data_IF_677639507797
#
_entry.id   IF_677639507797
#
_cell.length_a   1.000
_cell.length_b   1.000
_cell.length_c   1.000
_cell.angle_alpha   90.00
_cell.angle_beta   90.00
_cell.angle_gamma   90.00
#
_symmetry.space_group_name_H-M   'P 1'
#
loop_
_entity.id
_entity.type
_entity.pdbx_description
1 polymer ?
#
# COMPACT_ATOMS: atom_id res chain seq x y z
N UNK A 1 -57.67 32.62 -44.69
CA UNK A 1 -57.90 34.06 -44.72
C UNK A 1 -58.19 34.64 -42.94
N UNK A 2 -57.81 35.36 -42.71
CA UNK A 2 -56.48 36.24 -43.33
C UNK A 2 -55.28 36.82 -41.77
N UNK A 3 -54.24 36.81 -42.01
CA UNK A 3 -53.07 37.96 -41.58
C UNK A 3 -53.56 38.83 -40.25
N UNK A 4 -52.39 39.26 -39.73
CA UNK A 4 -51.75 40.77 -39.87
C UNK A 4 -50.50 40.42 -38.85
N UNK A 5 -49.25 40.88 -39.37
CA UNK A 5 -47.78 41.39 -39.16
C UNK A 5 -48.41 42.27 -37.54
N UNK A 6 -47.63 41.85 -36.52
CA UNK A 6 -46.81 43.14 -36.05
C UNK A 6 -45.01 42.90 -36.01
N UNK A 7 -43.93 43.55 -36.57
CA UNK A 7 -42.56 43.85 -35.97
C UNK A 7 -42.66 44.61 -34.37
N UNK A 8 -41.67 44.46 -34.07
CA UNK A 8 -41.27 45.05 -32.65
C UNK A 8 -39.69 44.64 -32.22
N UNK A 9 -38.86 45.09 -32.75
CA UNK A 9 -37.74 45.95 -32.22
C UNK A 9 -36.89 45.27 -30.94
N UNK A 10 -35.54 44.93 -31.56
CA UNK A 10 -34.64 44.73 -30.91
C UNK A 10 -34.35 45.68 -29.81
N UNK A 11 -34.04 45.48 -28.89
CA UNK A 11 -33.48 46.26 -27.76
C UNK A 11 -31.95 45.28 -27.22
N UNK A 12 -30.81 45.48 -27.58
CA UNK A 12 -29.57 45.07 -27.55
C UNK A 12 -29.08 45.31 -25.85
N UNK A 13 -29.12 44.39 -24.44
CA UNK A 13 -28.44 44.76 -23.30
C UNK A 13 -27.19 43.39 -23.27
N UNK A 14 -26.45 44.53 -23.60
CA UNK A 14 -25.11 43.69 -23.11
C UNK A 14 -24.69 43.38 -21.51
N UNK A 15 -24.82 42.35 -20.60
CA UNK A 15 -24.82 41.77 -19.91
C UNK A 15 -22.93 41.25 -20.00
N UNK A 16 -22.36 42.20 -19.31
CA UNK A 16 -20.77 41.94 -18.81
C UNK A 16 -20.88 40.90 -18.15
N UNK A 17 -20.09 39.84 -18.38
CA UNK A 17 -20.11 38.93 -17.53
C UNK A 17 -19.32 38.87 -16.80
N UNK A 18 -19.14 39.08 -15.72
CA UNK A 18 -17.62 38.71 -14.82
C UNK A 18 -17.26 37.34 -15.07
N UNK A 19 -16.45 36.92 -15.02
CA UNK A 19 -16.10 35.74 -15.18
C UNK A 19 -15.06 35.72 -13.62
N UNK A 20 -15.93 35.85 -12.73
CA UNK A 20 -15.47 35.30 -11.36
C UNK A 20 -14.60 34.02 -10.88
N UNK A 21 -13.04 34.14 -11.71
CA UNK A 21 -12.12 32.98 -11.41
C UNK A 21 -12.40 32.58 -10.13
N UNK A 22 -12.71 31.49 -9.51
CA UNK A 22 -12.79 30.87 -8.06
C UNK A 22 -11.31 30.18 -8.40
N UNK A 23 -10.03 30.94 -8.03
CA UNK A 23 -8.81 30.74 -7.73
C UNK A 23 -9.29 29.61 -6.36
N UNK A 24 -9.33 28.61 -6.34
CA UNK A 24 -9.06 27.48 -5.43
C UNK A 24 -7.93 27.56 -4.73
N UNK A 25 -7.66 28.71 -3.52
CA UNK A 25 -6.90 28.50 -2.72
C UNK A 25 -6.48 27.32 -2.03
N UNK A 26 -5.26 26.46 -2.52
CA UNK A 26 -4.98 25.61 -1.85
C UNK A 26 -4.59 25.55 -0.96
N UNK A 27 -4.77 26.30 -0.04
CA UNK A 27 -4.17 26.42 1.83
C UNK A 27 -3.47 24.98 1.75
N UNK A 28 -2.29 25.63 1.94
CA UNK A 28 -1.03 24.65 2.23
C UNK A 28 -1.32 23.95 3.08
N UNK A 29 -1.99 22.90 2.73
CA UNK A 29 -1.87 22.22 4.78
C UNK A 29 -0.88 21.88 5.17
N UNK A 30 -0.43 22.09 6.57
CA UNK A 30 0.69 22.11 7.17
C UNK A 30 1.35 20.74 7.36
N UNK A 31 2.56 20.59 6.70
CA UNK A 31 2.98 18.90 7.27
C UNK A 31 2.34 18.12 8.14
N UNK A 32 2.22 16.72 8.07
CA UNK A 32 2.06 15.85 9.32
C UNK A 32 2.92 15.41 9.76
N UNK A 33 3.31 16.33 11.28
CA UNK A 33 4.29 15.61 12.13
C UNK A 33 3.99 14.03 12.69
N UNK A 34 4.68 12.93 12.78
CA UNK A 34 4.43 12.15 12.71
C UNK A 34 4.57 12.11 15.05
N UNK A 35 3.80 11.87 15.64
CA UNK A 35 4.14 11.89 17.32
C UNK A 35 4.66 10.29 17.47
N UNK A 36 5.12 10.55 19.10
CA UNK A 36 4.96 9.04 19.43
C UNK A 36 4.08 7.88 19.79
N UNK A 37 2.89 8.43 18.94
CA UNK A 37 1.66 7.11 19.17
C UNK A 37 1.73 7.05 17.27
N UNK A 38 2.38 7.24 16.51
CA UNK A 38 2.36 6.90 14.70
C UNK A 38 3.87 5.77 15.00
N UNK A 39 3.58 5.18 14.25
CA UNK A 39 4.17 3.92 13.37
C UNK A 39 4.69 3.79 11.78
N UNK A 40 5.66 3.85 11.60
CA UNK A 40 6.51 3.59 10.20
C UNK A 40 6.24 1.99 9.51
N UNK A 41 5.21 1.41 9.50
CA UNK A 41 5.45 0.00 8.34
C UNK A 41 6.03 -0.18 7.05
N UNK A 42 7.12 -0.91 6.85
CA UNK A 42 7.91 -1.14 5.81
C UNK A 42 7.48 -2.21 5.91
N UNK A 43 6.82 -2.44 4.75
CA UNK A 43 6.25 -3.74 4.19
C UNK A 43 7.24 -4.29 3.10
N UNK A 44 7.58 -5.85 3.26
CA UNK A 44 8.12 -6.49 2.01
C UNK A 44 9.37 -5.56 1.31
N UNK A 45 10.43 -4.35 1.80
CA UNK A 45 11.60 -4.30 1.17
C UNK A 45 12.65 -5.34 0.71
N UNK A 46 12.34 -6.51 0.08
CA UNK A 46 13.72 -7.00 0.68
C UNK A 46 13.85 -7.27 -1.16
N UNK A 47 15.10 -8.65 -1.33
CA UNK A 47 15.98 -8.87 -2.49
C UNK A 47 14.99 -9.15 -3.85
N UNK A 48 13.63 -10.62 -3.59
CA UNK A 48 12.69 -10.92 -3.99
C UNK A 48 11.54 -9.84 -4.64
N UNK A 49 11.58 -8.82 -4.35
CA UNK A 49 10.59 -7.78 -5.10
C UNK A 49 11.79 -6.48 -5.51
N UNK A 50 13.08 -6.46 -5.84
CA UNK A 50 13.50 -5.40 -6.17
C UNK A 50 14.37 -6.01 -8.05
N UNK A 51 14.84 -5.56 -8.30
CA UNK A 51 15.46 -5.33 -9.47
C UNK A 51 16.34 -6.87 -9.51
N UNK A 52 16.01 -7.60 -10.52
CA UNK A 52 16.70 -9.06 -10.36
C UNK A 52 16.54 -9.87 -9.60
N UNK A 53 15.19 -9.29 -8.24
CA UNK A 53 14.75 -10.73 -7.81
C UNK A 53 13.58 -11.41 -8.36
N UNK A 54 13.40 -12.76 -7.47
CA UNK A 54 12.67 -13.96 -8.23
C UNK A 54 10.95 -13.41 -8.66
N UNK A 55 10.63 -12.03 -7.43
CA UNK A 55 8.96 -11.66 -8.13
C UNK A 55 9.32 -10.11 -8.44
N UNK A 56 10.14 -9.79 -9.07
CA UNK A 56 10.71 -8.30 -8.90
C UNK A 56 8.97 -7.66 -9.14
N UNK A 57 9.12 -6.06 -9.02
CA UNK A 57 8.17 -5.16 -8.92
C UNK A 57 8.89 -4.37 -9.27
N UNK A 58 8.49 -3.93 -10.74
CA UNK A 58 8.83 -2.57 -11.48
C UNK A 58 8.91 -0.99 -10.54
N UNK A 59 10.31 -0.54 -11.13
CA UNK A 59 10.59 0.24 -9.81
C UNK A 59 10.64 0.42 -8.73
N UNK A 60 10.64 -1.21 -7.97
CA UNK A 60 10.55 -1.70 -6.57
C UNK A 60 11.66 -0.86 -5.39
N UNK A 61 12.71 -0.60 -6.16
CA UNK A 61 14.10 0.11 -5.52
C UNK A 61 14.04 1.74 -5.34
N UNK A 62 12.99 2.05 -6.00
CA UNK A 62 12.87 3.42 -5.75
C UNK A 62 12.42 4.05 -4.68
N UNK A 63 11.67 3.09 -3.58
CA UNK A 63 11.17 3.51 -2.21
C UNK A 63 11.86 3.08 -1.37
N UNK A 64 13.21 3.14 -1.47
CA UNK A 64 14.35 2.52 -0.65
C UNK A 64 14.88 4.33 -0.14
N UNK A 65 14.92 5.03 -1.08
CA UNK A 65 15.82 6.22 -0.57
C UNK A 65 14.69 7.10 -0.03
N UNK A 66 13.45 6.83 -0.66
CA UNK A 66 12.16 7.52 0.15
C UNK A 66 11.84 7.60 1.48
N UNK A 67 12.05 5.27 1.85
CA UNK A 67 12.24 5.24 3.13
C UNK A 67 13.00 5.68 3.93
N UNK A 68 14.04 5.44 3.72
CA UNK A 68 15.71 6.02 4.10
C UNK A 68 15.54 7.61 4.89
N UNK A 69 14.66 8.54 3.80
CA UNK A 69 14.45 9.75 4.53
C UNK A 69 13.18 10.21 5.33
N UNK A 70 11.90 9.26 4.84
CA UNK A 70 11.18 9.73 5.95
C UNK A 70 11.45 8.25 7.18
N UNK A 71 11.95 7.43 7.54
CA UNK A 71 12.30 6.82 8.36
C UNK A 71 13.40 7.46 10.22
N UNK A 72 13.74 8.39 9.81
CA UNK A 72 13.96 9.60 11.16
C UNK A 72 13.00 10.25 11.68
N UNK A 73 11.72 10.51 11.00
CA UNK A 73 10.51 11.02 11.22
C UNK A 73 9.76 10.53 12.67
N UNK A 74 10.13 8.85 12.51
CA UNK A 74 9.32 8.00 13.08
C UNK A 74 10.06 7.58 14.67
N UNK A 75 9.26 7.53 15.43
CA UNK A 75 9.98 7.09 16.56
C UNK A 75 10.14 5.47 16.69
N UNK A 76 9.43 4.72 15.99
CA UNK A 76 8.57 3.85 16.12
C UNK A 76 8.26 2.83 14.61
N UNK A 77 8.83 2.01 13.85
CA UNK A 77 9.50 1.11 13.09
C UNK A 77 9.00 -0.11 13.02
N UNK A 78 8.15 -0.51 12.08
CA UNK A 78 7.86 -1.91 12.24
C UNK A 78 8.47 -2.61 10.75
N UNK A 79 9.77 -3.34 10.61
CA UNK A 79 9.66 -3.85 9.26
C UNK A 79 8.47 -5.05 8.87
N UNK A 80 8.24 -5.40 7.66
CA UNK A 80 7.96 -6.78 7.35
C UNK A 80 8.26 -7.55 6.57
N UNK A 81 8.77 -8.96 6.57
CA UNK A 81 9.70 -9.82 5.55
C UNK A 81 8.74 -10.99 4.93
N UNK A 82 7.93 -11.20 3.79
CA UNK A 82 7.96 -12.15 3.37
C UNK A 82 8.29 -13.35 3.69
N UNK A 83 8.04 -14.59 3.80
CA UNK A 83 9.10 -15.44 4.72
C UNK A 83 8.45 -17.32 4.36
N UNK A 84 8.39 -17.24 3.12
CA UNK A 84 7.43 -18.80 2.02
C UNK A 84 8.41 -19.70 2.46
N UNK A 85 8.26 -21.19 2.89
CA UNK A 85 8.67 -22.57 2.92
C UNK A 85 8.73 -22.84 1.41
N UNK A 86 9.79 -23.37 1.08
CA UNK A 86 9.62 -23.79 -0.20
C UNK A 86 8.68 -25.00 -0.37
N UNK A 87 8.14 -25.02 -1.87
CA UNK A 87 6.86 -25.61 -2.09
C UNK A 87 5.81 -25.12 -1.33
N UNK A 88 5.53 -23.64 -1.13
CA UNK A 88 4.62 -22.75 -0.14
C UNK A 88 3.23 -22.67 -1.27
N UNK A 89 1.96 -22.72 -0.45
CA UNK A 89 1.05 -22.86 -1.21
C UNK A 89 0.56 -21.98 -2.34
N UNK A 90 1.12 -21.20 -2.06
CA UNK A 90 1.17 -19.85 -3.14
C UNK A 90 1.63 -19.88 -4.46
N UNK A 91 2.75 -20.74 -4.55
CA UNK A 91 3.73 -21.09 -5.54
C UNK A 91 2.98 -21.81 -6.24
N UNK A 92 3.35 -21.42 -7.96
CA UNK A 92 2.78 -21.68 -9.21
C UNK A 92 3.28 -23.36 -9.12
N UNK A 93 4.55 -23.52 -9.14
CA UNK A 93 5.25 -24.87 -9.23
C UNK A 93 4.91 -25.75 -8.06
N UNK A 94 4.07 -25.61 -7.16
CA UNK A 94 3.57 -26.31 -6.32
C UNK A 94 2.37 -27.17 -7.23
N UNK A 95 1.74 -26.98 -7.76
CA UNK A 95 0.66 -27.73 -8.53
C UNK A 95 1.17 -27.35 -10.05
N UNK A 96 0.75 -29.11 -10.70
CA UNK A 96 1.44 -29.42 -11.82
C UNK A 96 0.44 -29.05 -13.13
N UNK A 97 1.24 -28.47 -13.96
CA UNK A 97 0.68 -27.36 -15.39
C UNK A 97 0.22 -26.07 -15.02
N UNK A 98 -0.03 -25.38 -13.52
CA UNK A 98 -0.19 -24.05 -13.39
C UNK A 98 0.94 -23.32 -14.04
N UNK A 99 0.99 -22.25 -13.98
CA UNK A 99 1.78 -21.09 -14.25
C UNK A 99 1.81 -19.92 -13.56
N UNK A 100 2.73 -19.31 -13.18
CA UNK A 100 2.95 -17.80 -12.45
C UNK A 100 1.63 -16.85 -12.73
N UNK A 101 0.51 -16.20 -11.58
CA UNK A 101 -0.32 -15.36 -12.29
C UNK A 101 -1.62 -15.74 -12.84
N UNK A 102 -1.49 -17.38 -13.00
CA UNK A 102 -2.72 -17.56 -12.24
C UNK A 102 -3.49 -18.03 -11.49
N UNK A 103 -4.85 -18.62 -11.35
CA UNK A 103 -5.63 -18.68 -9.90
C UNK A 103 -5.83 -20.15 -9.41
N UNK A 104 -5.85 -20.66 -8.28
CA UNK A 104 -6.37 -21.87 -7.46
C UNK A 104 -7.35 -21.31 -6.56
N UNK A 105 -8.29 -22.54 -6.06
CA UNK A 105 -9.03 -22.69 -5.24
C UNK A 105 -8.27 -23.33 -4.18
N UNK A 106 -8.10 -22.52 -2.95
CA UNK A 106 -7.43 -23.01 -1.73
C UNK A 106 -8.80 -22.81 -0.28
N UNK A 107 -8.12 -23.31 0.60
CA UNK A 107 -9.50 -23.99 1.60
C UNK A 107 -9.45 -21.88 2.30
N UNK A 108 -9.14 -21.50 2.01
CA UNK A 108 -9.11 -19.72 2.62
C UNK A 108 -9.90 -18.39 1.84
N UNK A 109 -9.88 -19.25 0.37
CA UNK A 109 -10.27 -18.70 -0.98
C UNK A 109 -9.69 -19.11 -2.60
N UNK A 110 -9.96 -17.86 -3.31
CA UNK A 110 -8.82 -17.60 -4.48
C UNK A 110 -7.36 -17.36 -4.13
N UNK A 111 -6.56 -17.88 -4.29
CA UNK A 111 -5.12 -17.74 -4.15
C UNK A 111 -4.49 -17.51 -5.98
N UNK A 112 -3.68 -16.20 -5.95
CA UNK A 112 -3.00 -15.79 -7.00
C UNK A 112 -1.81 -16.62 -6.80
N UNK A 113 -1.25 -17.49 -7.66
CA UNK A 113 -0.20 -18.26 -7.77
C UNK A 113 1.34 -17.77 -8.21
N UNK A 114 2.14 -17.25 -7.50
CA UNK A 114 3.18 -16.19 -7.49
C UNK A 114 4.36 -17.63 -8.14
N UNK A 115 5.54 -16.99 -8.70
CA UNK A 115 6.78 -17.41 -8.84
C UNK A 115 7.38 -17.95 -7.63
N UNK A 116 8.23 -19.00 -7.30
CA UNK A 116 8.34 -18.76 -6.41
C UNK A 116 9.59 -17.88 -5.78
N UNK A 117 9.14 -16.90 -4.78
CA UNK A 117 10.23 -16.28 -3.98
C UNK A 117 10.00 -15.86 -2.62
N UNK A 118 10.86 -15.31 -1.87
CA UNK A 118 11.14 -15.02 -0.85
C UNK A 118 10.97 -16.37 0.03
N UNK A 119 11.84 -17.21 -0.65
CA UNK A 119 11.97 -19.09 0.18
C UNK A 119 13.20 -18.37 1.66
N UNK A 120 12.52 -18.72 2.62
CA UNK A 120 13.52 -18.71 4.04
C UNK A 120 14.21 -19.54 3.97
N UNK A 121 16.00 -18.15 4.61
CA UNK A 121 16.91 -18.68 4.90
C UNK A 121 17.71 -18.16 2.70
N UNK A 122 16.90 -17.74 2.06
CA UNK A 122 17.83 -17.19 0.78
C UNK A 122 18.04 -15.95 1.13
N UNK A 123 18.99 -15.32 0.19
CA UNK A 123 19.16 -14.23 -0.23
C UNK A 123 18.37 -13.52 -0.73
N UNK A 124 17.89 -14.01 -1.73
CA UNK A 124 16.25 -13.68 -1.99
C UNK A 124 15.46 -13.07 -1.23
N UNK A 125 15.06 -13.73 -0.28
CA UNK A 125 14.83 -13.86 1.07
C UNK A 125 14.69 -12.41 2.14
N UNK A 126 15.91 -12.07 1.73
CA UNK A 126 16.86 -10.83 2.74
C UNK A 126 16.02 -9.57 2.70
N UNK A 127 15.66 -8.79 3.63
CA UNK A 127 15.49 -7.49 3.63
C UNK A 127 17.17 -6.70 2.69
N UNK A 128 16.55 -5.90 2.20
CA UNK A 128 17.58 -4.91 1.10
C UNK A 128 18.50 -4.66 2.20
N UNK A 129 19.77 -5.01 1.80
CA UNK A 129 20.94 -4.08 2.35
C UNK A 129 20.91 -2.64 2.28
N UNK A 130 20.07 -1.95 1.38
CA UNK A 130 20.44 -0.28 1.04
C UNK A 130 19.12 -0.04 1.56
N UNK A 131 18.38 -0.37 2.47
CA UNK A 131 17.08 -0.10 3.64
C UNK A 131 18.08 0.32 4.58
N UNK A 132 17.85 1.45 4.89
CA UNK A 132 19.28 1.99 6.34
C UNK A 132 18.41 2.21 7.22
N UNK A 133 17.69 1.98 7.87
CA UNK A 133 16.33 1.98 8.96
C UNK A 133 17.02 1.17 10.71
N UNK A 134 18.22 1.59 10.80
CA UNK A 134 18.67 0.59 12.36
C UNK A 134 17.81 0.60 13.47
N UNK A 135 16.95 1.66 13.29
CA UNK A 135 16.00 2.08 14.52
C UNK A 135 14.61 1.50 14.75
N UNK A 136 14.71 0.12 13.83
CA UNK A 136 13.82 -0.74 13.31
C UNK A 136 13.53 -1.54 14.76
N UNK A 137 12.32 -1.68 15.20
CA UNK A 137 12.46 -2.44 16.48
C UNK A 137 12.17 -3.97 16.45
N UNK A 138 11.18 -4.20 15.65
CA UNK A 138 10.69 -5.55 15.45
C UNK A 138 10.72 -5.66 13.67
N UNK A 139 10.70 -7.02 13.13
CA UNK A 139 10.60 -7.56 11.76
C UNK A 139 9.55 -8.45 12.27
N UNK A 140 8.46 -7.94 11.20
CA UNK A 140 7.22 -9.05 11.47
C UNK A 140 7.24 -9.94 10.54
N UNK A 141 7.65 -11.50 10.36
CA UNK A 141 7.52 -12.28 9.04
C UNK A 141 6.51 -12.86 9.03
N UNK A 142 5.71 -12.83 7.50
CA UNK A 142 4.17 -13.45 7.17
C UNK A 142 4.23 -14.81 5.93
N UNK A 143 3.61 -15.23 5.68
CA UNK A 143 3.13 -16.35 4.77
C UNK A 143 4.13 -17.46 4.99
N UNK A 144 4.87 -17.85 6.41
CA UNK A 144 5.26 -18.87 6.93
C UNK A 144 5.01 -20.34 7.06
N UNK A 145 3.36 -20.12 6.91
CA UNK A 145 2.90 -21.23 6.87
C UNK A 145 2.84 -21.94 5.69
N UNK A 146 3.11 -23.28 5.22
CA UNK A 146 3.32 -23.94 4.26
C UNK A 146 1.90 -23.63 3.40
N UNK A 147 1.09 -24.01 3.94
CA UNK A 147 -0.23 -24.01 3.58
C UNK A 147 -1.07 -22.97 3.64
N UNK A 148 -0.81 -21.78 3.96
CA UNK A 148 -1.48 -20.56 4.15
C UNK A 148 -0.70 -19.45 3.61
N UNK A 149 -1.39 -18.43 2.80
CA UNK A 149 -0.71 -17.08 2.37
C UNK A 149 -0.98 -16.05 3.21
N UNK A 150 -0.35 -14.96 3.39
CA UNK A 150 0.18 -13.88 4.23
C UNK A 150 -0.07 -12.42 3.20
N UNK A 151 -0.70 -11.97 2.68
CA UNK A 151 -0.27 -10.64 2.17
C UNK A 151 -0.35 -9.35 3.22
N UNK A 152 -1.58 -9.52 4.41
CA UNK A 152 -1.12 -8.60 5.63
C UNK A 152 -0.04 -8.93 6.30
N UNK A 153 0.53 -7.76 6.80
CA UNK A 153 1.33 -8.10 8.57
C UNK A 153 0.22 -8.53 9.40
N UNK A 154 -0.92 -7.98 9.58
CA UNK A 154 -1.87 -8.03 10.48
C UNK A 154 -2.30 -9.69 10.60
N UNK A 155 -3.23 -10.58 9.83
CA UNK A 155 -3.43 -11.90 9.48
C UNK A 155 -3.40 -11.92 8.31
N UNK A 156 -3.37 -13.79 8.30
CA UNK A 156 -3.05 -14.69 7.02
C UNK A 156 -4.07 -14.73 6.70
N UNK A 157 -4.41 -15.24 5.10
CA UNK A 157 -5.39 -15.41 4.27
C UNK A 157 -6.95 -16.29 4.78
N UNK A 158 -6.52 -16.24 5.97
CA UNK A 158 -7.69 -16.85 6.34
C UNK A 158 -8.36 -15.97 7.33
N UNK A 159 -7.67 -14.71 7.41
CA UNK A 159 -8.25 -13.75 8.24
C UNK A 159 -8.67 -14.29 9.76
N UNK A 160 -8.03 -15.03 10.06
CA UNK A 160 -8.59 -15.63 12.02
C UNK A 160 -6.66 -15.61 12.16
N UNK A 161 -5.88 -16.23 11.72
CA UNK A 161 -4.74 -16.08 11.94
C UNK A 161 -3.86 -15.02 12.07
N UNK A 162 -3.39 -14.55 13.62
CA UNK A 162 -2.75 -13.46 13.99
C UNK A 162 -1.32 -13.11 13.51
N UNK A 163 -0.84 -12.57 12.74
CA UNK A 163 0.97 -12.19 12.99
C UNK A 163 1.29 -12.04 14.40
N UNK A 164 0.56 -11.32 15.40
CA UNK A 164 1.17 -10.97 16.69
C UNK A 164 1.47 -9.22 16.12
N UNK A 165 0.96 -8.54 14.51
CA UNK A 165 1.68 -6.99 14.74
C UNK A 165 0.30 -6.40 15.49
N UNK A 166 -0.90 -6.67 15.53
CA UNK A 166 -1.39 -5.45 15.98
C UNK A 166 -1.68 -5.92 17.80
N UNK A 167 -1.40 -6.80 18.61
CA UNK A 167 -0.71 -6.78 19.74
C UNK A 167 0.51 -6.13 19.97
N UNK A 168 1.14 -5.92 19.07
CA UNK A 168 2.33 -5.34 19.82
C UNK A 168 2.31 -3.58 19.63
N UNK A 169 1.31 -3.58 18.54
CA UNK A 169 0.89 -2.10 18.23
C UNK A 169 -0.01 -1.70 19.43
N UNK A 170 -0.38 -2.13 19.69
CA UNK A 170 -1.31 -1.83 21.28
C UNK A 170 -0.69 -1.55 22.13
N UNK A 171 -0.06 -2.88 22.62
CA UNK A 171 0.70 -2.89 23.61
C UNK A 171 1.93 -1.83 23.76
N UNK A 172 2.07 -1.04 22.58
CA UNK A 172 2.90 0.32 22.64
C UNK A 172 2.13 1.72 22.55
N UNK A 173 1.03 1.54 22.55
CA UNK A 173 0.25 2.82 22.49
C UNK A 173 -0.02 3.20 21.27
N UNK A 174 0.29 2.96 20.13
CA UNK A 174 0.26 3.19 18.71
C UNK A 174 -1.25 3.27 18.07
N UNK A 175 -1.45 4.49 17.78
CA UNK A 175 -2.56 5.23 16.95
C UNK A 175 -2.82 5.55 15.55
N UNK A 176 -1.78 5.72 14.96
CA UNK A 176 -1.60 5.73 13.46
C UNK A 176 -0.31 5.22 13.14
N UNK A 177 -0.55 4.79 11.49
CA UNK A 177 0.48 3.99 10.90
C UNK A 177 0.44 4.52 9.78
N UNK A 178 1.85 4.66 9.26
CA UNK A 178 2.19 5.64 7.93
C UNK A 178 2.88 4.04 7.22
N UNK A 179 1.88 3.51 6.25
CA UNK A 179 2.43 2.59 5.58
C UNK A 179 3.25 2.86 4.45
N UNK A 180 4.55 2.04 3.96
CA UNK A 180 5.11 1.80 2.76
C UNK A 180 5.47 0.68 2.25
N UNK A 181 6.54 0.61 1.18
CA UNK A 181 7.22 -0.94 0.62
C UNK A 181 6.46 -1.20 -0.41
N UNK A 182 6.35 -2.44 -0.26
CA UNK A 182 6.40 -3.27 -1.77
C UNK A 182 5.13 -4.96 -1.44
N UNK A 183 4.09 -4.75 -2.54
CA UNK A 183 3.48 -4.33 -3.39
C UNK A 183 2.47 -3.50 -3.23
N UNK A 184 2.21 -2.48 -3.47
CA UNK A 184 0.89 -1.35 -3.32
C UNK A 184 -0.11 -2.09 -3.35
N UNK A 185 -0.43 -3.36 -4.26
CA UNK A 185 -2.03 -3.60 -4.47
C UNK A 185 -2.11 -5.14 -3.63
N UNK A 186 -0.88 -5.44 -3.26
CA UNK A 186 -1.04 -6.84 -2.75
C UNK A 186 -0.85 -6.48 -1.02
N UNK A 187 0.29 -6.86 -0.63
CA UNK A 187 1.13 -6.77 0.73
C UNK A 187 0.71 -5.41 1.11
N UNK A 188 0.74 -4.24 1.08
CA UNK A 188 1.02 -2.67 1.30
C UNK A 188 -0.69 -2.69 1.87
N UNK A 189 -1.45 -2.70 0.25
CA UNK A 189 -3.15 -2.54 0.11
C UNK A 189 -3.85 -3.41 2.18
N UNK A 190 -3.59 -4.63 1.57
CA UNK A 190 -3.97 -5.77 2.77
C UNK A 190 -3.43 -5.55 4.08
N UNK A 191 -2.26 -5.16 4.32
CA UNK A 191 -1.58 -4.37 5.73
C UNK A 191 -2.57 -2.92 6.01
N UNK A 192 -2.49 -1.83 4.86
CA UNK A 192 -3.43 -0.98 5.53
C UNK A 192 -5.11 -0.96 5.45
N UNK A 193 -5.19 -1.99 4.48
CA UNK A 193 -7.16 -2.18 5.29
C UNK A 193 -7.20 -2.97 6.86
N UNK A 194 -6.41 -4.07 7.03
CA UNK A 194 -6.51 -4.60 8.25
C UNK A 194 -6.01 -4.15 9.13
N UNK A 195 -5.31 -2.92 9.01
CA UNK A 195 -4.88 -2.01 10.26
C UNK A 195 -6.17 -0.96 10.30
N UNK A 196 -6.79 -1.21 9.36
CA UNK A 196 -7.94 0.08 9.39
C UNK A 196 -9.01 -0.89 10.28
N UNK A 197 -9.55 -2.22 9.53
CA UNK A 197 -9.87 -3.00 10.35
C UNK A 197 -9.57 -3.11 12.03
N UNK A 198 -8.46 -2.99 12.47
CA UNK A 198 -7.81 -3.56 13.98
C UNK A 198 -8.08 -2.08 14.92
N UNK A 199 -8.30 -1.34 14.15
CA UNK A 199 -8.89 -0.04 14.79
C UNK A 199 -7.72 1.48 14.48
N UNK A 200 -6.82 1.33 13.81
CA UNK A 200 -5.52 2.06 13.96
C UNK A 200 -6.20 2.97 12.46
N UNK A 201 -5.95 4.51 12.88
CA UNK A 201 -5.79 5.55 11.46
C UNK A 201 -4.44 5.22 10.84
N UNK A 202 -4.63 5.53 9.26
CA UNK A 202 -3.66 4.70 8.57
C UNK A 202 -3.44 5.98 7.29
N UNK A 203 -2.13 5.73 7.43
CA UNK A 203 -1.95 6.80 5.96
C UNK A 203 -0.75 5.27 5.14
N UNK A 204 -1.53 5.76 3.91
CA UNK A 204 -0.17 5.16 3.16
C UNK A 204 0.48 6.01 1.90
N UNK A 205 1.70 5.91 2.22
CA UNK A 205 2.65 7.19 1.34
C UNK A 205 3.04 6.06 -0.10
N UNK A 206 2.19 7.26 -0.84
CA UNK A 206 1.87 6.78 -1.92
C UNK A 206 3.48 6.45 -3.28
N UNK A 207 4.51 7.64 -2.75
CA UNK A 207 5.57 8.00 -3.84
C UNK A 207 6.55 6.75 -3.10
N UNK A 208 6.54 6.34 -1.37
CA UNK A 208 6.96 5.18 -1.15
C UNK A 208 6.55 4.01 -1.26
N UNK A 209 5.91 3.61 -1.77
CA UNK A 209 5.35 2.39 -2.23
C UNK A 209 5.05 1.88 -4.58
N UNK A 210 5.54 0.74 -4.50
CA UNK A 210 5.19 0.46 -5.60
C UNK A 210 4.62 -1.06 -6.07
N UNK A 211 3.16 -0.74 -7.29
CA UNK A 211 2.53 -1.87 -7.48
C UNK A 211 2.66 -2.61 -8.48
N UNK A 212 2.38 -4.57 -8.78
CA UNK A 212 2.53 -5.01 -9.64
C UNK A 212 2.25 -4.77 -11.01
N UNK A 213 0.84 -4.15 -10.57
CA UNK A 213 -0.67 -3.62 -11.36
C UNK A 213 -0.93 -5.64 -12.21
N UNK A 214 -0.94 -6.11 -11.28
CA UNK A 214 -1.82 -8.16 -12.10
C UNK A 214 -3.64 -7.24 -12.35
N UNK A 215 -3.85 -6.96 -13.94
CA UNK A 215 -4.71 -6.71 -14.55
C UNK A 215 -5.36 -5.77 -13.92
N UNK A 216 -4.74 -4.70 -13.56
CA UNK A 216 -5.43 -3.40 -12.92
C UNK A 216 -6.04 -3.60 -11.41
N UNK A 217 -5.20 -4.34 -10.57
CA UNK A 217 -4.86 -4.21 -9.38
C UNK A 217 -4.19 -3.67 -8.58
N UNK A 218 -3.44 -2.89 -9.10
CA UNK A 218 -3.42 -0.85 -8.37
C UNK A 218 -4.51 -0.66 -8.26
N UNK A 219 -5.38 -0.05 -9.32
CA UNK A 219 -6.35 0.77 -9.51
C UNK A 219 -7.57 0.18 -8.80
N UNK A 220 -7.57 -0.97 -8.29
CA UNK A 220 -8.67 -1.41 -7.90
C UNK A 220 -8.43 -1.53 -6.11
N UNK A 221 -7.04 -1.67 -5.99
CA UNK A 221 -6.37 -1.78 -4.59
C UNK A 221 -6.21 -0.10 -3.65
N UNK A 222 -6.55 0.85 -4.21
CA UNK A 222 -6.57 2.14 -4.07
C UNK A 222 -8.12 2.37 -3.99
N UNK A 223 -9.13 2.08 -4.50
CA UNK A 223 -10.09 2.18 -4.30
C UNK A 223 -11.01 1.60 -2.86
N UNK A 224 -10.14 0.44 -2.78
CA UNK A 224 -10.35 -0.62 -1.73
C UNK A 224 -9.91 0.09 -0.70
N UNK A 225 -8.77 0.31 -0.43
CA UNK A 225 -7.92 1.13 0.76
C UNK A 225 -8.83 2.22 0.87
N UNK A 226 -9.00 3.32 -0.05
CA UNK A 226 -10.03 4.62 0.40
C UNK A 226 -11.59 4.51 0.55
N UNK A 227 -12.04 3.02 0.08
CA UNK A 227 -13.32 3.01 0.52
C UNK A 227 -13.17 2.33 2.46
N UNK A 228 -12.23 1.43 2.50
CA UNK A 228 -11.82 1.29 4.20
C UNK A 228 -11.55 2.75 4.88
N UNK A 229 -11.00 4.05 4.46
CA UNK A 229 -10.80 5.16 5.31
C UNK A 229 -9.26 4.75 5.32
N UNK A 230 -8.57 4.23 4.58
CA UNK A 230 -6.80 4.55 4.50
C UNK A 230 -7.02 5.80 3.58
N UNK A 231 -6.15 6.74 4.17
CA UNK A 231 -5.47 8.06 3.38
C UNK A 231 -4.55 8.07 2.69
N UNK A 232 -4.30 8.34 1.43
CA UNK A 232 -3.23 8.88 0.50
C UNK A 232 -2.62 9.73 0.75
N UNK A 233 -1.26 9.79 0.94
CA UNK A 233 -0.56 10.75 0.66
C UNK A 233 0.65 10.91 0.03
N UNK A 234 1.63 11.65 -0.22
CA UNK A 234 3.02 11.59 -0.42
C UNK A 234 4.01 11.78 0.25
N UNK A 235 5.01 11.63 0.25
CA UNK A 235 6.50 11.72 1.40
C UNK A 235 6.34 13.00 1.29
N UNK A 236 6.17 14.01 0.90
CA UNK A 236 6.78 15.31 1.12
C UNK A 236 5.16 16.31 1.58
N UNK A 237 4.11 15.18 2.50
CA UNK A 237 3.58 15.72 3.15
C UNK A 237 3.91 15.47 4.69
N UNK A 238 4.64 14.38 4.83
CA UNK A 238 5.68 14.31 5.75
C UNK A 238 6.47 14.77 6.90
N UNK A 239 6.24 15.59 7.52
CA UNK A 239 7.11 16.68 8.35
C UNK A 239 8.54 15.72 8.64
N UNK A 240 9.59 16.65 8.18
CA UNK A 240 11.02 16.19 8.34
C UNK A 240 11.33 15.96 10.01
N UNK A 241 12.33 15.50 10.63
CA UNK A 241 12.54 14.88 12.00
C UNK A 241 13.28 16.06 12.11
#
# INVERSE_FOLDING_TARGET
>A
MPNMHRRTILKSTAALGLAGGFGRSALAAGKIKPDGKAALIVVDVQNCFLDGGTLAVKGGGEVIPIINKLAPAFENIVVTQDWHTAGHASFASTYPGKKPFETTKLGYGTQVLWPDHCVQGTEDAAVSKDLKIPTAQIVIRKGFHKNMDSYSAFEEADHKTATGLAGYLKARGIKTLYVTGLATDFCVAWTAMDARKAGFEVYVIEDATRGIDLNGSLAAAWKQMTAKGVKRIQSGDVAAA
#
